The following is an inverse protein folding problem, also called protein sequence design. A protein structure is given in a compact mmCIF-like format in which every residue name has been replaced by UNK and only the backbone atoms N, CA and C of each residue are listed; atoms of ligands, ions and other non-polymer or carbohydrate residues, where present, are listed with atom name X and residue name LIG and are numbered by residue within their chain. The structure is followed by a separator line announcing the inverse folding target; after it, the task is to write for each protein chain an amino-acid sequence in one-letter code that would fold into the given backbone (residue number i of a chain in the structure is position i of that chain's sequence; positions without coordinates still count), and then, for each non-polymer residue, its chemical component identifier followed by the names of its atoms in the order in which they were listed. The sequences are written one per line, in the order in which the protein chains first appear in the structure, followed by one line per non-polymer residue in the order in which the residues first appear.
data_IF_732575718753
#
_entry.id   IF_732575718753
#
_cell.length_a   1.000
_cell.length_b   1.000
_cell.length_c   1.000
_cell.angle_alpha   90.00
_cell.angle_beta   90.00
_cell.angle_gamma   90.00
#
_symmetry.space_group_name_H-M   'P 1'
#
loop_
_entity.id
_entity.type
_entity.pdbx_description
1 polymer ?
#
# COMPACT_ATOMS: atom_id res chain seq x y z
N UNK A 1 -14.35 -2.00 -8.99
CA UNK A 1 -12.92 -2.16 -8.86
C UNK A 1 -11.71 -1.12 -8.69
N UNK A 2 -10.88 -1.13 -7.63
CA UNK A 2 -10.24 0.06 -7.40
C UNK A 2 -8.34 -0.13 -7.85
N UNK A 3 -8.21 0.47 -9.06
CA UNK A 3 -7.21 0.07 -9.67
C UNK A 3 -5.71 0.54 -8.82
N UNK A 4 -5.12 -0.39 -8.13
CA UNK A 4 -4.32 -0.21 -6.91
C UNK A 4 -3.93 -1.89 -6.74
N UNK A 5 -2.13 -1.90 -6.60
CA UNK A 5 -1.20 -3.02 -6.61
C UNK A 5 -1.88 -4.25 -5.90
N UNK A 6 -2.52 -4.31 -5.17
CA UNK A 6 -3.37 -4.95 -4.43
C UNK A 6 -4.37 -5.75 -5.52
N UNK A 7 -5.16 -5.28 -6.39
CA UNK A 7 -6.06 -5.61 -7.25
C UNK A 7 -5.29 -6.47 -7.93
N UNK A 8 -4.43 -5.78 -8.58
CA UNK A 8 -3.55 -6.08 -9.85
C UNK A 8 -2.34 -7.15 -9.04
N UNK A 9 -2.24 -7.52 -7.76
CA UNK A 9 -1.47 -8.55 -7.38
C UNK A 9 -2.92 -9.81 -7.37
N UNK A 10 -3.66 -9.50 -6.70
CA UNK A 10 -4.75 -10.32 -6.71
C UNK A 10 -4.90 -11.40 -8.35
N UNK A 11 -5.28 -10.29 -9.23
CA UNK A 11 -5.62 -10.81 -10.50
C UNK A 11 -4.26 -11.77 -11.25
N UNK A 12 -3.13 -11.64 -10.86
CA UNK A 12 -2.07 -12.28 -11.28
C UNK A 12 -1.69 -13.76 -10.34
N UNK A 13 -1.81 -13.91 -8.98
CA UNK A 13 -2.33 -15.15 -8.53
C UNK A 13 -3.45 -15.57 -9.26
N UNK A 14 -4.30 -15.41 -9.65
CA UNK A 14 -5.90 -15.91 -10.20
C UNK A 14 -5.00 -16.29 -11.23
N UNK A 15 -4.65 -15.88 -12.47
CA UNK A 15 -4.18 -16.26 -13.35
C UNK A 15 -3.01 -17.49 -13.11
N UNK A 16 -2.43 -17.58 -12.17
CA UNK A 16 -1.54 -18.81 -11.66
C UNK A 16 -2.01 -19.56 -11.71
N UNK A 17 -3.26 -19.33 -10.67
CA UNK A 17 -4.64 -20.56 -10.69
C UNK A 17 -4.83 -21.65 -11.74
N UNK A 18 -5.48 -20.55 -12.79
CA UNK A 18 -6.05 -20.76 -13.66
C UNK A 18 -5.27 -21.64 -14.60
N UNK A 19 -3.53 -21.21 -14.92
CA UNK A 19 -2.11 -22.04 -15.24
C UNK A 19 -2.44 -23.32 -14.81
N UNK A 20 -2.57 -23.36 -13.47
CA UNK A 20 -2.40 -24.82 -12.56
C UNK A 20 -3.67 -25.43 -13.22
N UNK A 21 -4.73 -24.94 -13.28
CA UNK A 21 -6.36 -26.20 -13.78
C UNK A 21 -5.51 -26.72 -14.96
N UNK A 22 -5.85 -28.11 -14.50
CA UNK A 22 -5.52 -29.73 -15.42
C UNK A 22 -7.34 -29.41 -16.03
N UNK A 23 -8.14 -28.95 -15.66
CA UNK A 23 -9.25 -29.55 -16.38
C UNK A 23 -9.95 -28.50 -17.23
N UNK A 24 -9.19 -27.39 -16.93
CA UNK A 24 -9.57 -25.91 -18.06
C UNK A 24 -8.28 -25.02 -17.61
N UNK A 25 -7.23 -25.09 -18.69
CA UNK A 25 -6.19 -24.72 -18.12
C UNK A 25 -6.64 -23.22 -19.41
N UNK A 26 -5.80 -22.30 -18.57
CA UNK A 26 -5.64 -20.90 -19.76
C UNK A 26 -5.14 -20.89 -20.90
N UNK A 27 -4.92 -20.38 -21.92
CA UNK A 27 -4.01 -20.33 -22.60
C UNK A 27 -2.92 -19.53 -22.44
N UNK A 28 -1.44 -19.94 -22.90
CA UNK A 28 -0.68 -20.02 -22.65
C UNK A 28 -0.26 -18.08 -23.27
N UNK A 29 -0.59 -17.78 -24.44
CA UNK A 29 -0.39 -16.60 -25.15
C UNK A 29 -1.11 -15.53 -24.24
N UNK A 30 -2.22 -15.90 -23.78
CA UNK A 30 -3.15 -15.03 -23.07
C UNK A 30 -2.17 -14.87 -21.32
N UNK A 31 -1.35 -15.52 -21.37
CA UNK A 31 -0.80 -15.89 -19.78
C UNK A 31 0.10 -14.89 -19.87
N UNK A 32 0.98 -14.99 -21.11
CA UNK A 32 2.16 -14.42 -20.99
C UNK A 32 2.17 -12.53 -21.58
N UNK A 33 0.11 -12.36 -22.35
CA UNK A 33 0.06 -11.52 -22.40
C UNK A 33 -0.35 -10.06 -21.03
N UNK A 34 -1.10 -10.91 -20.10
CA UNK A 34 -1.30 -10.45 -18.75
C UNK A 34 0.23 -10.91 -17.99
N UNK A 35 0.88 -11.39 -18.23
CA UNK A 35 2.23 -11.27 -17.93
C UNK A 35 3.43 -9.77 -17.86
N UNK A 36 3.16 -9.64 -19.27
CA UNK A 36 3.86 -8.47 -19.86
C UNK A 36 3.22 -7.50 -19.66
N UNK A 37 1.56 -6.76 -19.17
CA UNK A 37 1.08 -5.86 -18.59
C UNK A 37 1.61 -5.86 -17.02
N UNK A 38 1.60 -6.99 -16.79
CA UNK A 38 2.04 -6.51 -15.22
C UNK A 38 3.15 -6.19 -14.87
N UNK A 39 4.20 -6.58 -16.05
CA UNK A 39 5.62 -6.13 -15.67
C UNK A 39 5.79 -4.71 -15.56
N UNK A 40 5.22 -4.25 -16.79
CA UNK A 40 4.86 -2.43 -16.76
C UNK A 40 4.27 -1.58 -15.46
N UNK A 41 3.39 -2.38 -15.12
CA UNK A 41 2.66 -2.03 -13.95
C UNK A 41 3.38 -2.13 -12.66
N UNK A 42 4.21 -3.22 -12.28
CA UNK A 42 5.01 -2.84 -11.48
C UNK A 42 6.19 -2.20 -11.67
N UNK A 43 6.22 -1.46 -12.58
CA UNK A 43 7.59 -0.75 -13.44
C UNK A 43 7.04 0.58 -13.04
N UNK A 44 6.12 0.94 -13.31
CA UNK A 44 4.93 2.30 -13.20
C UNK A 44 4.93 2.26 -11.18
N UNK A 45 4.85 1.43 -10.67
CA UNK A 45 4.68 0.95 -9.09
C UNK A 45 6.10 1.66 -8.55
N UNK A 46 7.34 1.19 -8.99
CA UNK A 46 8.62 1.40 -8.59
C UNK A 46 8.84 3.10 -8.70
N UNK A 47 8.17 3.88 -10.02
CA UNK A 47 8.42 5.19 -10.61
C UNK A 47 7.86 5.65 -9.00
N UNK A 48 6.24 5.52 -9.03
CA UNK A 48 5.85 5.93 -7.62
C UNK A 48 6.79 5.85 -6.34
N UNK A 49 7.44 4.82 -6.07
CA UNK A 49 8.37 4.94 -4.48
C UNK A 49 9.15 5.34 -4.88
N UNK A 50 10.00 5.89 -6.18
CA UNK A 50 10.95 6.86 -6.31
C UNK A 50 10.69 8.15 -6.08
N UNK A 51 9.52 8.29 -6.67
CA UNK A 51 8.31 9.62 -6.18
C UNK A 51 8.54 10.08 -5.01
N UNK A 52 7.72 9.40 -4.41
CA UNK A 52 7.71 9.34 -2.50
C UNK A 52 9.20 9.61 -1.65
N UNK A 53 9.72 8.67 -2.20
CA UNK A 53 11.57 9.24 -1.92
C UNK A 53 12.24 10.93 -2.45
N UNK A 54 12.16 11.23 -3.73
CA UNK A 54 12.52 12.08 -3.54
C UNK A 54 11.55 13.76 -3.52
N UNK A 55 10.09 13.31 -2.50
CA UNK A 55 9.01 14.37 -2.62
C UNK A 55 9.34 14.30 -1.16
N UNK A 56 9.79 13.42 -0.62
CA UNK A 56 9.46 12.99 1.19
C UNK A 56 8.37 12.80 1.44
N UNK A 57 7.23 12.27 0.08
CA UNK A 57 6.23 12.17 0.46
C UNK A 57 5.31 11.13 1.61
N UNK A 58 4.60 10.91 2.17
CA UNK A 58 4.50 9.37 3.00
C UNK A 58 3.45 8.60 1.86
N UNK A 59 2.98 9.31 1.42
CA UNK A 59 1.70 8.29 0.46
C UNK A 59 1.79 8.53 -0.99
N UNK A 60 1.48 7.60 -2.06
CA UNK A 60 0.63 8.12 -3.53
C UNK A 60 -0.80 6.89 -3.26
N UNK A 61 -1.36 7.38 -4.35
CA UNK A 61 -2.34 6.92 -4.27
C UNK A 61 -2.96 5.30 -4.86
N UNK A 62 -1.37 5.21 -5.50
CA UNK A 62 -1.76 3.29 -6.53
C UNK A 62 -1.54 2.60 -4.99
N UNK A 63 -0.88 3.10 -4.22
CA UNK A 63 -0.55 1.82 -2.89
C UNK A 63 -1.67 1.78 -2.36
N UNK A 64 -3.21 2.75 -2.81
CA UNK A 64 -4.29 2.00 -1.83
C UNK A 64 -3.96 3.28 0.08
N UNK A 65 -4.92 3.09 0.28
CA UNK A 65 -5.33 3.41 1.72
C UNK A 65 -4.82 2.48 2.48
N UNK A 66 -3.83 1.85 2.81
CA UNK A 66 -3.37 1.29 3.84
C UNK A 66 -3.89 1.93 5.42
N UNK A 67 -5.14 1.65 5.73
CA UNK A 67 -5.79 2.25 7.27
C UNK A 67 -4.90 1.83 8.12
N UNK A 68 -3.46 1.98 8.54
CA UNK A 68 -3.06 2.20 9.51
C UNK A 68 -3.55 3.79 9.75
N UNK A 69 -4.64 3.69 10.35
CA UNK A 69 -4.68 5.10 10.97
C UNK A 69 -3.66 5.35 11.95
N UNK A 70 -2.70 6.19 11.89
CA UNK A 70 -1.26 6.79 12.70
C UNK A 70 -2.01 7.30 14.05
N UNK A 71 -2.57 6.60 15.31
CA UNK A 71 -3.43 6.81 16.37
C UNK A 71 -3.52 8.00 16.70
N UNK A 72 -4.56 8.88 16.17
CA UNK A 72 -4.29 10.23 16.32
C UNK A 72 -3.97 10.37 17.85
N UNK A 73 -3.04 11.18 18.22
CA UNK A 73 -3.45 11.15 19.43
C UNK A 73 -4.16 12.33 20.11
N UNK A 74 -5.41 11.78 20.34
CA UNK A 74 -6.56 12.47 20.71
C UNK A 74 -5.95 13.09 22.58
N UNK A 75 -5.08 13.55 22.85
CA UNK A 75 -4.33 14.12 23.72
C UNK A 75 -5.14 13.26 25.53
N UNK A 76 -5.77 12.09 25.12
CA UNK A 76 -6.49 11.20 26.25
C UNK A 76 -5.12 10.76 26.80
N UNK A 77 -4.70 10.35 27.75
CA UNK A 77 -3.85 9.47 28.54
C UNK A 77 -3.92 7.72 27.97
N UNK A 78 -2.64 7.43 27.20
CA UNK A 78 -2.85 5.84 27.41
C UNK A 78 -1.66 5.38 27.54
N UNK A 79 -1.85 4.12 27.94
CA UNK A 79 -0.74 2.51 28.25
C UNK A 79 0.88 3.47 27.78
N UNK A 80 1.24 3.94 26.39
CA UNK A 80 2.22 4.34 25.95
C UNK A 80 2.42 5.63 26.26
N UNK A 81 1.37 6.62 26.31
CA UNK A 81 1.15 7.74 26.52
C UNK A 81 0.73 8.44 27.90
N UNK A 82 0.98 8.02 28.72
CA UNK A 82 0.07 8.48 30.21
C UNK A 82 -0.21 9.80 30.20
N UNK A 83 1.19 10.73 29.91
CA UNK A 83 1.01 12.16 30.29
C UNK A 83 0.95 13.03 29.22
N UNK A 84 -0.26 13.56 28.10
CA UNK A 84 0.12 13.85 26.78
C UNK A 84 0.11 15.33 27.24
N UNK A 85 -0.15 15.85 27.98
CA UNK A 85 -0.32 17.12 28.33
C UNK A 85 0.50 17.58 29.56
N UNK A 86 1.91 18.44 29.25
CA UNK A 86 2.87 19.05 30.08
C UNK A 86 2.21 20.67 30.21
N UNK A 87 1.91 20.86 31.22
CA UNK A 87 2.30 22.43 31.79
C UNK A 87 3.23 23.08 32.30
N UNK A 88 3.89 23.81 32.17
CA UNK A 88 4.92 24.64 32.42
C UNK A 88 4.66 25.82 33.36
N UNK A 89 5.11 26.38 34.40
CA UNK A 89 4.67 26.90 35.15
C UNK A 89 6.30 27.41 35.27
N UNK A 90 5.91 28.99 34.96
CA UNK A 90 7.15 29.61 35.23
C UNK A 90 7.04 31.32 36.14
N UNK A 91 7.90 30.69 37.06
CA UNK A 91 7.88 31.21 38.45
C UNK A 91 8.37 32.87 37.67
N UNK A 92 7.04 33.83 38.37
CA UNK A 92 7.42 35.07 38.09
C UNK A 92 7.77 36.06 39.18
N UNK A 93 8.99 36.46 38.62
CA UNK A 93 10.02 37.06 39.78
C UNK A 93 9.22 38.23 40.23
#
# INVERSE_FOLDING_TARGET
MSNNIVTVRQHLLDTLADLRNRDNPMDIDRARAVADVARVLVDTAKVEVDYIKATCDTRTQFFGETQEAIPVDTGAPSAHNPFPNTVRHVLKG
#
